data_IF_750729387253
#
_entry.id   IF_750729387253
#
_cell.length_a   1.000
_cell.length_b   1.000
_cell.length_c   1.000
_cell.angle_alpha   90.00
_cell.angle_beta   90.00
_cell.angle_gamma   90.00
#
_symmetry.space_group_name_H-M   'P 1'
#
loop_
_entity.id
_entity.type
_entity.pdbx_description
1 polymer ?
#
# COMPACT_ATOMS: atom_id res chain seq x y z
N UNK A 1 0.47 -11.34 -22.70
CA UNK A 1 0.45 -11.45 -21.29
C UNK A 1 1.17 -10.53 -21.11
N UNK A 2 1.04 -10.40 -19.62
CA UNK A 2 2.23 -9.38 -19.29
C UNK A 2 3.14 -9.87 -18.18
N UNK A 3 4.00 -10.08 -18.45
CA UNK A 3 5.14 -10.80 -17.92
C UNK A 3 6.08 -9.68 -16.98
N UNK A 4 5.36 -8.32 -16.62
CA UNK A 4 5.74 -7.69 -15.82
C UNK A 4 5.31 -7.10 -14.29
N UNK A 5 4.54 -8.53 -14.21
CA UNK A 5 4.71 -8.44 -12.54
C UNK A 5 5.40 -9.29 -11.66
N UNK A 6 5.71 -8.62 -10.68
CA UNK A 6 6.65 -9.44 -9.39
C UNK A 6 5.85 -9.71 -8.13
N UNK A 7 5.49 -11.30 -7.96
CA UNK A 7 5.47 -12.09 -7.24
C UNK A 7 3.46 -11.88 -7.01
N UNK A 8 3.02 -11.55 -8.62
CA UNK A 8 1.96 -11.57 -8.24
C UNK A 8 1.82 -10.09 -8.16
N UNK A 9 2.27 -8.96 -8.17
CA UNK A 9 2.16 -7.73 -8.12
C UNK A 9 2.53 -6.76 -9.15
N UNK A 10 1.87 -5.79 -9.68
CA UNK A 10 2.16 -4.91 -11.11
C UNK A 10 3.98 -5.18 -11.58
N UNK A 11 4.43 -4.49 -10.18
CA UNK A 11 6.36 -4.80 -9.95
C UNK A 11 6.57 -4.89 -8.67
N UNK A 12 7.77 -4.26 -8.96
CA UNK A 12 8.97 -4.73 -7.41
C UNK A 12 8.39 -3.57 -6.21
N UNK A 13 8.19 -2.76 -7.11
CA UNK A 13 8.01 -0.97 -6.12
C UNK A 13 6.53 -2.04 -5.30
N UNK A 14 5.68 -1.91 -6.02
CA UNK A 14 4.15 -2.36 -5.27
C UNK A 14 4.64 -3.18 -4.17
N UNK A 15 5.16 -4.31 -4.59
CA UNK A 15 5.34 -6.05 -3.85
C UNK A 15 6.06 -5.39 -2.74
N UNK A 16 7.42 -4.33 -2.86
CA UNK A 16 8.20 -3.82 -1.57
C UNK A 16 7.46 -3.37 -0.42
N UNK A 17 6.85 -2.50 -1.19
CA UNK A 17 5.97 -1.66 -0.23
C UNK A 17 5.09 -2.43 0.51
N UNK A 18 4.54 -3.59 0.28
CA UNK A 18 3.59 -4.42 0.98
C UNK A 18 4.21 -5.35 1.52
N UNK A 19 5.54 -5.76 1.60
CA UNK A 19 6.13 -6.39 2.15
C UNK A 19 6.56 -6.09 3.46
N UNK A 20 6.99 -4.63 3.40
CA UNK A 20 7.43 -3.41 4.09
C UNK A 20 6.60 -3.59 5.76
N UNK A 21 5.51 -3.21 5.03
CA UNK A 21 4.57 -3.01 5.73
C UNK A 21 3.92 -4.63 6.58
N UNK A 22 3.66 -5.81 5.82
CA UNK A 22 3.42 -6.77 6.86
C UNK A 22 4.26 -7.22 7.56
N UNK A 23 5.91 -7.12 7.09
CA UNK A 23 6.82 -7.32 8.61
C UNK A 23 7.38 -6.53 9.59
N UNK A 24 6.28 -5.41 9.34
CA UNK A 24 6.61 -4.34 10.74
C UNK A 24 5.18 -4.35 11.43
N UNK A 25 5.50 -5.04 12.28
CA UNK A 25 3.80 -4.86 13.20
C UNK A 25 3.28 -3.51 13.69
N UNK A 26 4.30 -2.20 13.61
CA UNK A 26 4.03 -1.13 14.21
C UNK A 26 3.14 -0.54 12.57
N UNK A 27 3.69 -0.77 11.69
CA UNK A 27 3.17 0.21 10.34
C UNK A 27 2.30 -0.93 10.02
N UNK A 28 1.56 -2.04 10.34
CA UNK A 28 0.52 -2.84 9.84
C UNK A 28 -0.58 -2.15 10.78
N UNK A 29 -0.29 -2.18 12.18
CA UNK A 29 -1.23 -1.49 12.94
C UNK A 29 -1.55 0.09 12.61
N UNK A 30 -0.81 1.06 12.01
CA UNK A 30 -0.88 2.23 11.58
C UNK A 30 -1.64 2.11 10.34
N UNK A 31 -1.34 1.38 9.66
CA UNK A 31 -2.29 0.84 8.41
C UNK A 31 -4.04 0.82 8.63
N UNK A 32 -3.95 -0.15 9.43
CA UNK A 32 -5.27 -0.52 10.31
C UNK A 32 -6.25 0.95 10.94
N UNK A 33 -5.39 1.19 11.63
CA UNK A 33 -5.77 2.26 12.12
C UNK A 33 -6.64 3.70 11.00
N UNK A 34 -5.33 3.86 10.34
CA UNK A 34 -5.43 4.97 9.40
C UNK A 34 -6.97 4.53 7.90
N UNK A 35 -7.01 3.49 8.30
CA UNK A 35 -8.22 2.89 7.43
C UNK A 35 -9.54 3.43 8.31
N UNK A 36 -9.72 2.79 9.24
CA UNK A 36 -10.80 3.03 10.19
C UNK A 36 -11.24 4.57 10.72
N UNK A 37 -10.15 5.14 10.70
CA UNK A 37 -10.06 6.85 10.63
C UNK A 37 -10.80 7.79 9.44
N UNK A 38 -10.74 6.52 8.66
CA UNK A 38 -10.66 7.46 7.08
C UNK A 38 -12.05 6.36 6.37
N UNK A 39 -12.53 5.56 6.94
CA UNK A 39 -12.84 4.72 6.25
C UNK A 39 -14.57 5.40 5.01
N UNK A 40 -15.02 6.38 6.23
CA UNK A 40 -16.40 7.25 5.29
C UNK A 40 -15.82 8.09 3.76
N UNK A 41 -14.42 7.70 3.94
CA UNK A 41 -14.26 8.62 2.81
C UNK A 41 -14.57 7.18 1.38
N UNK A 42 -14.46 7.76 0.54
CA UNK A 42 -15.05 7.24 -0.88
C UNK A 42 -13.98 6.27 -1.66
N UNK A 43 -13.07 7.16 -1.94
CA UNK A 43 -11.51 7.17 -2.42
C UNK A 43 -10.85 6.01 -2.07
N UNK A 44 -10.74 4.98 -1.78
CA UNK A 44 -9.68 4.30 -1.43
C UNK A 44 -8.09 4.52 -1.85
N UNK A 45 -8.27 4.55 -3.11
CA UNK A 45 -6.83 4.91 -3.40
C UNK A 45 -6.15 6.34 -2.68
N UNK A 46 -6.65 6.94 -2.65
CA UNK A 46 -6.31 8.54 -2.23
C UNK A 46 -6.28 7.87 -0.95
N UNK A 47 -6.97 7.02 0.31
CA UNK A 47 -6.52 6.97 1.48
C UNK A 47 -4.94 5.89 1.23
N UNK A 48 -4.89 4.86 0.81
CA UNK A 48 -3.92 4.23 0.63
C UNK A 48 -2.42 5.35 0.25
N UNK A 49 -2.51 5.85 -0.59
CA UNK A 49 -1.70 7.02 -1.20
C UNK A 49 -1.08 7.67 0.07
N UNK A 50 -1.78 8.43 0.31
CA UNK A 50 -1.87 9.34 1.93
C UNK A 50 -0.98 8.72 2.89
N UNK A 51 -1.45 7.96 3.09
CA UNK A 51 -0.73 6.52 4.24
C UNK A 51 0.61 6.54 3.78
N UNK A 52 1.03 5.40 2.42
CA UNK A 52 2.13 5.59 2.22
C UNK A 52 3.17 6.55 1.95
N UNK A 53 2.46 7.69 1.35
CA UNK A 53 3.09 9.32 1.25
C UNK A 53 3.83 9.34 3.08
N UNK A 54 2.99 9.18 3.69
CA UNK A 54 3.38 9.65 5.17
C UNK A 54 4.69 8.42 5.98
N UNK A 55 4.38 7.41 5.64
CA UNK A 55 4.97 6.62 6.13
C UNK A 55 6.51 6.25 5.82
N UNK A 56 6.60 6.99 4.05
CA UNK A 56 7.59 6.19 3.48
C UNK A 56 7.94 7.50 2.28
N UNK A 57 7.95 8.61 3.22
CA UNK A 57 8.00 9.56 2.01
C UNK A 57 9.58 9.85 1.32
N UNK A 58 10.17 9.62 1.69
CA UNK A 58 11.57 9.17 0.99
C UNK A 58 11.48 7.70 -0.11
N UNK A 59 10.61 6.66 0.12
CA UNK A 59 10.68 5.63 -0.39
C UNK A 59 10.95 4.55 0.84
N UNK A 60 10.69 3.36 0.62
CA UNK A 60 11.25 2.58 1.36
C UNK A 60 12.94 1.84 1.38
N UNK A 61 13.31 1.38 2.66
CA UNK A 61 14.47 1.36 2.67
C UNK A 61 15.16 0.49 1.71
N UNK A 62 14.80 -0.13 0.96
CA UNK A 62 14.93 -1.01 0.07
C UNK A 62 15.20 0.05 -1.58
N UNK A 63 14.53 1.24 -1.80
CA UNK A 63 14.43 2.06 -2.71
C UNK A 63 15.95 2.72 -2.76
N UNK A 64 16.19 2.85 -3.94
CA UNK A 64 17.17 3.82 -3.87
C UNK A 64 16.90 5.38 -3.79
N UNK A 65 15.93 5.83 -4.67
CA UNK A 65 15.21 6.93 -4.35
C UNK A 65 13.99 6.97 -3.61
N UNK A 66 13.51 8.04 -3.82
CA UNK A 66 11.82 8.39 -3.31
C UNK A 66 11.41 8.21 -4.30
N UNK A 67 12.05 8.85 -5.56
CA UNK A 67 11.04 8.62 -7.10
C UNK A 67 10.15 7.36 -7.70
N UNK A 68 10.61 5.81 -7.09
CA UNK A 68 9.95 4.65 -6.68
C UNK A 68 8.90 4.67 -5.95
N UNK A 69 8.73 5.48 -5.50
CA UNK A 69 7.45 5.45 -4.87
C UNK A 69 6.38 6.03 -6.24
N UNK A 70 6.79 6.15 -7.17
CA UNK A 70 5.83 6.69 -8.17
C UNK A 70 5.70 5.37 -9.05
N UNK A 71 6.78 4.73 -8.96
CA UNK A 71 6.22 3.27 -9.88
C UNK A 71 5.27 2.39 -8.87
N UNK A 72 5.23 3.03 -7.80
CA UNK A 72 4.07 1.79 -6.63
C UNK A 72 2.30 1.75 -7.41
N UNK A 73 1.80 0.39 -7.57
CA UNK A 73 0.15 0.53 -8.33
C UNK A 73 -0.47 0.92 -6.80
N UNK A 74 -1.05 2.31 -6.71
CA UNK A 74 -1.42 2.83 -5.52
C UNK A 74 -3.00 2.08 -5.62
N UNK A 75 -3.53 1.92 -6.84
CA UNK A 75 -4.89 1.32 -7.38
C UNK A 75 -5.14 -0.27 -6.79
N UNK A 76 -3.83 -0.36 -7.07
CA UNK A 76 -3.57 -2.05 -6.86
C UNK A 76 -4.08 -2.38 -5.46
N UNK A 77 -3.00 -1.60 -4.61
CA UNK A 77 -2.66 -1.67 -3.34
C UNK A 77 -4.59 -1.30 -2.80
N UNK A 78 -5.04 -0.67 -3.13
CA UNK A 78 -6.48 -0.16 -2.45
C UNK A 78 -7.35 -1.39 -2.84
N UNK A 79 -6.99 -1.74 -3.96
CA UNK A 79 -8.21 -2.90 -4.02
C UNK A 79 -8.27 -3.84 -3.18
N UNK A 80 -6.67 -4.18 -2.61
CA UNK A 80 -6.37 -5.23 -1.85
C UNK A 80 -6.33 -5.02 -0.35
N UNK A 81 -6.38 -3.84 0.06
CA UNK A 81 -6.99 -3.04 1.51
C UNK A 81 -8.41 -3.19 1.76
N UNK A 82 -9.13 -2.45 0.18
CA UNK A 82 -10.48 -2.53 0.18
C UNK A 82 -11.21 -4.02 0.55
N UNK A 83 -10.87 -5.00 -0.06
CA UNK A 83 -11.09 -6.19 -0.14
C UNK A 83 -10.93 -7.07 1.59
N UNK A 84 -9.92 -6.78 1.59
CA UNK A 84 -9.41 -7.06 3.24
C UNK A 84 -10.49 -6.48 4.36
N UNK A 85 -10.37 -5.05 3.98
CA UNK A 85 -11.39 -4.40 5.00
C UNK A 85 -12.92 -4.77 4.91
N UNK A 86 -13.89 -4.84 3.71
CA UNK A 86 -15.19 -5.10 3.63
C UNK A 86 -14.93 -6.51 4.74
N UNK A 87 -14.11 -7.60 3.74
CA UNK A 87 -13.91 -9.08 4.79
C UNK A 87 -14.17 -9.15 5.97
N UNK A 88 -13.22 -8.31 6.41
CA UNK A 88 -13.33 -8.24 7.99
C UNK A 88 -14.78 -7.59 8.77
N UNK A 89 -15.01 -6.52 7.67
CA UNK A 89 -16.43 -5.83 8.63
C UNK A 89 -17.69 -6.29 7.93
N UNK A 90 -17.69 -7.62 7.84
CA UNK A 90 -18.96 -8.02 7.42
C UNK A 90 -19.58 -8.74 8.92
#
# INVERSE_FOLDING_TARGET
MSNNTYNGWTNWQTWNVLIRLDNEQNLYNAKESFIRRNEHKQNFEIIVKSFLTDIFPNGTPDMKTAEEMEAVNYEEIAETWQEEYEFENK
#
